data_IF_247542451641
#
_entry.id   IF_247542451641
#
_cell.length_a   1.000
_cell.length_b   1.000
_cell.length_c   1.000
_cell.angle_alpha   90.00
_cell.angle_beta   90.00
_cell.angle_gamma   90.00
#
_symmetry.space_group_name_H-M   'P 1'
#
loop_
_entity.id
_entity.type
_entity.pdbx_description
1 polymer ?
#
# COMPACT_ATOMS: atom_id res chain seq x y z
N UNK A 1 -53.47 -28.66 8.85
CA UNK A 1 -53.21 -28.43 7.76
C UNK A 1 -52.67 -27.08 6.88
N UNK A 2 -53.98 -26.17 7.34
CA UNK A 2 -53.44 -25.23 7.00
C UNK A 2 -52.61 -24.34 7.78
N UNK A 3 -52.68 -24.18 8.98
CA UNK A 3 -51.95 -23.70 9.90
C UNK A 3 -50.37 -23.85 10.12
N UNK A 4 -49.54 -25.37 9.03
CA UNK A 4 -48.52 -25.34 8.96
C UNK A 4 -47.87 -24.73 7.45
N UNK A 5 -48.76 -24.98 6.53
CA UNK A 5 -48.31 -24.12 5.31
C UNK A 5 -48.04 -22.55 5.54
N UNK A 6 -49.08 -22.03 6.45
CA UNK A 6 -49.11 -20.45 6.43
C UNK A 6 -47.56 -19.95 7.60
N UNK A 7 -47.28 -21.14 8.59
CA UNK A 7 -45.71 -20.92 9.53
C UNK A 7 -44.96 -20.88 8.22
N UNK A 8 -44.95 -22.06 7.29
CA UNK A 8 -44.05 -21.72 6.45
C UNK A 8 -43.57 -20.80 5.47
N UNK A 9 -44.65 -19.59 4.98
CA UNK A 9 -44.47 -19.31 3.88
C UNK A 9 -44.34 -18.01 5.04
N UNK A 10 -44.38 -17.42 6.15
CA UNK A 10 -43.82 -16.33 7.02
C UNK A 10 -42.63 -17.00 7.43
N UNK A 11 -42.22 -18.04 7.67
CA UNK A 11 -40.95 -18.41 8.32
C UNK A 11 -39.83 -17.83 7.01
N UNK A 12 -40.35 -18.52 5.76
CA UNK A 12 -39.82 -18.08 4.20
C UNK A 12 -39.73 -16.53 4.27
N UNK A 13 -40.62 -16.06 4.21
CA UNK A 13 -40.44 -14.25 3.94
C UNK A 13 -39.40 -13.94 5.24
N UNK A 14 -39.57 -14.13 6.33
CA UNK A 14 -38.97 -13.70 7.30
C UNK A 14 -37.66 -13.97 7.20
N UNK A 15 -37.21 -15.08 7.05
CA UNK A 15 -35.48 -15.66 6.69
C UNK A 15 -35.14 -14.78 5.41
N UNK A 16 -36.03 -14.64 4.24
CA UNK A 16 -36.03 -13.86 2.88
C UNK A 16 -35.21 -12.44 3.28
N UNK A 17 -36.20 -12.17 4.07
CA UNK A 17 -35.87 -10.30 4.28
C UNK A 17 -34.73 -10.63 5.65
N UNK A 18 -34.08 -11.02 6.05
CA UNK A 18 -33.11 -10.98 7.15
C UNK A 18 -31.76 -10.91 6.17
N UNK A 19 -31.88 -12.29 5.36
CA UNK A 19 -30.67 -12.37 4.23
C UNK A 19 -30.29 -11.49 3.61
N UNK A 20 -31.44 -11.01 3.00
CA UNK A 20 -31.55 -9.76 2.38
C UNK A 20 -30.76 -8.17 2.73
N UNK A 21 -31.40 -8.20 4.50
CA UNK A 21 -31.38 -7.13 4.74
C UNK A 21 -29.30 -7.45 5.61
N UNK A 22 -29.37 -8.53 5.92
CA UNK A 22 -27.69 -9.06 6.15
C UNK A 22 -27.05 -8.90 5.10
N UNK A 23 -27.33 -8.89 3.90
CA UNK A 23 -26.02 -9.07 2.58
C UNK A 23 -26.28 -7.07 2.12
N UNK A 24 -26.90 -6.40 2.34
CA UNK A 24 -27.03 -5.42 1.73
C UNK A 24 -26.26 -4.15 3.44
N UNK A 25 -26.10 -4.86 4.39
CA UNK A 25 -25.95 -4.17 5.24
C UNK A 25 -23.97 -4.54 5.71
N UNK A 26 -24.08 -5.76 5.30
CA UNK A 26 -22.79 -6.11 4.84
C UNK A 26 -21.95 -5.16 3.90
N UNK A 27 -22.89 -5.22 2.37
CA UNK A 27 -22.18 -4.47 1.28
C UNK A 27 -22.11 -3.11 1.68
N UNK A 28 -23.04 -2.80 2.36
CA UNK A 28 -22.68 -0.60 3.14
C UNK A 28 -21.74 -0.57 3.58
N UNK A 29 -21.54 -1.43 4.76
CA UNK A 29 -20.10 -1.76 5.76
C UNK A 29 -18.82 -1.42 4.97
N UNK A 30 -18.99 -2.83 3.98
CA UNK A 30 -17.68 -2.75 3.46
C UNK A 30 -16.95 -1.60 2.40
N UNK A 31 -18.48 -0.61 1.50
CA UNK A 31 -17.78 0.36 0.93
C UNK A 31 -17.68 1.71 1.73
N UNK A 32 -18.59 1.41 2.84
CA UNK A 32 -18.26 2.79 3.48
C UNK A 32 -17.00 3.02 4.79
N UNK A 33 -16.35 1.04 4.80
CA UNK A 33 -14.92 1.03 5.48
C UNK A 33 -13.62 1.49 4.62
N UNK A 34 -13.91 1.26 3.01
CA UNK A 34 -13.33 1.12 2.09
C UNK A 34 -12.90 2.54 1.50
N UNK A 35 -14.37 3.15 1.33
CA UNK A 35 -14.33 4.77 0.92
C UNK A 35 -13.72 5.58 2.48
N UNK A 36 -13.90 5.39 3.36
CA UNK A 36 -13.33 5.77 5.25
C UNK A 36 -11.68 5.64 4.91
N UNK A 37 -11.39 4.61 4.58
CA UNK A 37 -9.82 4.24 4.34
C UNK A 37 -8.93 4.98 3.23
N UNK A 38 -9.79 5.17 2.15
CA UNK A 38 -9.38 6.18 0.99
C UNK A 38 -9.36 7.41 1.58
N UNK A 39 -10.50 7.85 1.88
CA UNK A 39 -10.28 9.66 1.90
C UNK A 39 -9.68 9.98 3.47
N UNK A 40 -9.53 8.83 4.34
CA UNK A 40 -7.78 9.19 5.03
C UNK A 40 -7.02 9.52 4.57
N UNK A 41 -6.69 8.52 3.61
CA UNK A 41 -5.51 8.31 2.74
C UNK A 41 -5.01 9.63 2.34
N UNK A 42 -6.43 10.01 1.33
CA UNK A 42 -5.87 11.33 0.66
C UNK A 42 -5.87 12.73 1.67
N UNK A 43 -6.63 13.02 2.96
CA UNK A 43 -5.95 13.92 3.58
C UNK A 43 -4.52 13.58 4.30
N UNK A 44 -4.29 12.68 5.00
CA UNK A 44 -3.04 11.98 5.24
C UNK A 44 -2.21 12.75 4.31
N UNK A 45 -2.13 12.44 2.84
CA UNK A 45 -1.87 12.34 1.76
C UNK A 45 -0.85 14.14 1.43
N UNK A 46 -2.23 14.69 1.77
CA UNK A 46 -3.11 16.33 1.54
C UNK A 46 -2.19 16.76 2.47
N UNK A 47 -1.78 16.85 3.88
CA UNK A 47 -1.21 16.82 5.75
C UNK A 47 0.62 17.07 4.94
N UNK A 48 0.49 15.73 4.37
CA UNK A 48 2.27 15.41 4.13
C UNK A 48 2.39 16.47 3.24
N UNK A 49 1.83 16.78 1.88
CA UNK A 49 2.64 17.83 1.17
C UNK A 49 2.33 18.91 1.33
N UNK A 50 1.24 19.55 2.24
CA UNK A 50 1.10 21.04 2.94
C UNK A 50 2.46 21.02 3.74
N UNK A 51 2.72 20.09 4.84
CA UNK A 51 4.24 20.17 5.42
C UNK A 51 5.47 20.17 4.71
N UNK A 52 5.64 19.20 3.83
CA UNK A 52 6.64 19.91 3.10
C UNK A 52 6.68 20.95 2.18
N UNK A 53 5.51 21.87 1.46
CA UNK A 53 5.64 23.33 1.40
C UNK A 53 6.06 24.03 2.19
N UNK A 54 4.78 23.87 3.83
CA UNK A 54 5.57 24.77 4.83
C UNK A 54 7.09 24.48 5.02
N UNK A 55 7.86 23.93 4.55
CA UNK A 55 8.92 23.61 5.36
C UNK A 55 10.06 24.44 3.84
N UNK A 56 9.18 24.33 2.59
CA UNK A 56 10.28 25.17 1.43
C UNK A 56 9.56 26.60 1.69
N UNK A 57 8.51 27.16 1.99
CA UNK A 57 8.12 28.35 2.72
C UNK A 57 8.84 29.44 3.30
N UNK A 58 9.51 27.72 4.44
CA UNK A 58 10.38 28.33 5.58
C UNK A 58 11.78 27.99 5.48
N UNK A 59 12.44 28.18 4.26
CA UNK A 59 13.59 27.72 3.78
C UNK A 59 14.04 26.72 4.12
N UNK A 60 13.66 25.61 4.94
CA UNK A 60 14.24 24.51 5.38
C UNK A 60 14.32 23.73 4.49
N UNK A 61 14.91 23.86 3.38
CA UNK A 61 14.63 22.76 1.58
C UNK A 61 15.22 21.40 2.21
N UNK A 62 16.03 21.37 2.88
CA UNK A 62 16.48 19.32 3.64
C UNK A 62 15.71 19.52 4.32
N UNK A 63 14.77 19.82 4.86
CA UNK A 63 13.78 18.85 5.55
C UNK A 63 12.43 18.66 4.96
N UNK A 64 12.29 19.49 3.99
CA UNK A 64 11.29 19.34 3.19
C UNK A 64 11.64 18.13 2.57
N UNK A 65 12.71 18.07 1.72
CA UNK A 65 13.52 16.42 1.11
C UNK A 65 13.05 15.44 1.54
N UNK A 66 13.77 15.43 3.09
CA UNK A 66 13.80 14.42 3.94
C UNK A 66 12.05 13.86 3.94
N UNK A 67 11.25 15.28 4.25
CA UNK A 67 9.85 14.39 4.51
C UNK A 67 8.87 14.11 3.07
N UNK A 68 10.01 14.68 2.13
CA UNK A 68 8.99 14.17 0.57
C UNK A 68 9.53 12.26 0.61
N UNK A 69 11.05 12.29 0.63
CA UNK A 69 11.93 11.21 0.53
C UNK A 69 11.34 9.64 1.56
N UNK A 70 10.74 10.39 3.07
CA UNK A 70 9.85 9.76 3.73
C UNK A 70 8.35 8.97 3.06
N UNK A 71 7.86 9.94 2.69
CA UNK A 71 6.65 9.71 1.66
C UNK A 71 6.89 8.34 0.81
N UNK A 72 8.14 9.12 -0.30
CA UNK A 72 8.30 7.74 -1.20
C UNK A 72 8.24 6.52 -0.65
N UNK A 73 9.40 6.25 0.56
CA UNK A 73 9.59 5.48 1.08
C UNK A 73 8.28 5.01 1.71
N UNK A 74 7.37 5.13 2.24
CA UNK A 74 6.30 4.86 2.87
C UNK A 74 5.48 4.17 1.75
N UNK A 75 5.00 4.70 0.39
CA UNK A 75 4.25 4.02 -0.98
C UNK A 75 4.96 2.99 -1.32
N UNK A 76 6.26 2.86 -1.31
CA UNK A 76 7.07 1.63 -1.34
C UNK A 76 6.25 0.65 -0.93
N UNK A 77 6.35 0.64 0.52
CA UNK A 77 5.52 0.04 1.73
C UNK A 77 4.24 -0.50 1.79
N UNK A 78 3.65 0.64 1.13
CA UNK A 78 1.98 0.83 0.63
C UNK A 78 1.64 -0.02 -0.62
N UNK A 79 2.48 -0.49 -1.53
CA UNK A 79 2.71 -0.99 -3.11
C UNK A 79 2.90 -2.30 -2.74
N UNK A 80 4.06 -2.71 -1.62
CA UNK A 80 4.54 -4.42 -1.55
C UNK A 80 3.10 -5.08 -0.72
N UNK A 81 2.60 -3.94 0.61
CA UNK A 81 1.82 -4.87 1.43
C UNK A 81 0.20 -5.16 0.91
N UNK A 82 0.17 -4.20 -0.05
CA UNK A 82 -0.92 -4.46 -0.60
C UNK A 82 -1.12 -4.84 -1.75
N UNK A 83 -0.07 -5.22 -2.00
CA UNK A 83 0.09 -6.15 -3.48
C UNK A 83 -0.91 -7.34 -3.85
N UNK A 84 -2.69 -7.08 -4.10
CA UNK A 84 -3.18 -8.38 -4.66
C UNK A 84 -2.70 -8.52 -6.05
N UNK A 85 -2.73 -9.86 -5.69
CA UNK A 85 -2.38 -10.21 -7.34
C UNK A 85 -2.56 -10.04 -8.11
N UNK A 86 -1.78 -8.54 -9.21
CA UNK A 86 -2.31 -7.84 -10.34
C UNK A 86 -3.04 -8.58 -11.08
N UNK A 87 -4.49 -7.96 -11.11
CA UNK A 87 -5.21 -8.54 -12.10
C UNK A 87 -5.67 -8.27 -13.68
N UNK A 88 -4.05 -7.53 -14.00
CA UNK A 88 -3.87 -7.01 -15.11
C UNK A 88 -2.25 -6.96 -15.58
N UNK A 89 -2.13 -7.00 -16.43
CA UNK A 89 -0.59 -6.95 -17.00
C UNK A 89 -0.29 -5.45 -16.76
N UNK A 90 -0.76 -4.26 -16.94
CA UNK A 90 -0.96 -3.22 -17.00
C UNK A 90 -0.29 -2.77 -15.41
N UNK A 91 -1.24 -2.91 -14.38
CA UNK A 91 -0.91 -2.92 -13.02
C UNK A 91 0.84 -3.49 -13.16
N UNK A 92 0.51 -4.75 -13.37
CA UNK A 92 2.49 -4.97 -12.94
C UNK A 92 3.67 -4.28 -13.63
N UNK A 93 3.46 -3.45 -14.72
CA UNK A 93 4.28 -2.74 -15.34
C UNK A 93 3.94 -1.21 -14.95
N UNK A 94 2.90 -0.78 -13.98
CA UNK A 94 2.31 0.31 -13.11
C UNK A 94 3.78 0.57 -12.09
N UNK A 95 3.62 -0.97 -11.51
CA UNK A 95 3.90 -0.99 -10.09
C UNK A 95 5.34 -1.30 -10.27
N UNK A 96 6.30 -2.31 -11.36
CA UNK A 96 7.43 -1.98 -11.62
C UNK A 96 7.87 -1.17 -12.40
N UNK A 97 7.43 0.11 -13.01
CA UNK A 97 7.98 1.40 -13.15
C UNK A 97 7.96 2.19 -12.49
N UNK A 98 6.90 2.24 -11.46
CA UNK A 98 7.29 2.98 -9.86
C UNK A 98 8.91 2.64 -9.30
N UNK A 99 8.64 1.50 -9.20
CA UNK A 99 9.72 1.17 -8.52
C UNK A 99 11.24 1.40 -9.24
N UNK A 100 10.91 1.04 -10.50
CA UNK A 100 12.46 1.41 -11.24
C UNK A 100 12.53 3.19 -11.17
N UNK A 101 12.00 3.86 -11.37
CA UNK A 101 11.75 5.40 -10.90
C UNK A 101 12.36 5.59 -9.38
N UNK A 102 11.61 5.28 -8.45
CA UNK A 102 12.29 5.27 -7.26
C UNK A 102 13.31 4.96 -6.99
N UNK A 103 13.90 3.70 -7.26
CA UNK A 103 15.38 3.56 -7.26
C UNK A 103 16.34 4.22 -8.23
N UNK A 104 16.00 4.78 -9.56
CA UNK A 104 16.99 5.46 -10.10
C UNK A 104 16.84 7.05 -9.46
N UNK A 105 15.77 7.63 -8.54
CA UNK A 105 16.74 8.45 -7.66
C UNK A 105 16.73 8.22 -6.62
N UNK A 106 16.79 7.25 -6.29
CA UNK A 106 17.46 6.98 -4.88
C UNK A 106 19.17 7.12 -4.90
N UNK A 107 19.51 6.06 -6.11
CA UNK A 107 20.70 5.65 -6.50
C UNK A 107 21.52 7.05 -7.20
N UNK A 108 20.43 8.42 -7.50
CA UNK A 108 20.95 9.23 -7.95
C UNK A 108 21.43 10.28 -6.81
N UNK A 109 20.75 9.88 -5.23
CA UNK A 109 20.87 10.55 -4.27
C UNK A 109 21.61 9.90 -3.12
N UNK A 110 22.23 8.73 -3.16
CA UNK A 110 23.32 8.25 -2.32
C UNK A 110 23.16 6.98 -2.52
N UNK A 111 21.86 6.26 -2.63
CA UNK A 111 21.86 4.57 -3.02
C UNK A 111 20.37 4.35 -2.02
N UNK A 112 20.10 3.22 -1.64
CA UNK A 112 18.98 2.76 -1.00
C UNK A 112 19.59 2.63 0.33
N UNK A 113 20.10 3.79 1.07
CA UNK A 113 20.97 3.98 1.88
C UNK A 113 20.04 4.12 3.88
N UNK A 114 18.60 4.14 3.41
CA UNK A 114 17.69 4.52 4.58
C UNK A 114 18.13 3.37 5.43
N UNK A 115 18.34 3.23 6.82
CA UNK A 115 18.70 2.96 7.42
C UNK A 115 17.50 2.55 8.95
N UNK A 116 17.31 1.91 10.17
CA UNK A 116 16.95 2.19 10.91
C UNK A 116 17.79 1.36 12.36
N UNK A 117 17.90 1.46 13.44
CA UNK A 117 18.15 0.78 14.39
C UNK A 117 17.35 -0.44 15.40
N UNK A 118 17.80 -1.30 15.10
CA UNK A 118 17.36 -2.22 15.81
C UNK A 118 18.10 -3.04 17.00
N UNK A 119 17.37 -3.41 18.42
CA UNK A 119 18.06 -4.34 19.15
C UNK A 119 17.77 -5.84 19.05
N UNK A 120 19.41 -6.01 18.79
CA UNK A 120 19.91 -7.49 18.48
C UNK A 120 20.40 -8.50 19.18
N UNK A 121 20.41 -9.20 20.23
CA UNK A 121 21.29 -9.43 21.16
C UNK A 121 21.85 -8.89 22.16
N UNK A 122 20.92 -7.74 22.67
CA UNK A 122 21.45 -7.00 23.43
C UNK A 122 22.55 -5.74 22.53
N UNK A 123 22.56 -5.50 21.54
CA UNK A 123 23.31 -4.76 20.81
C UNK A 123 22.34 -4.11 19.40
N UNK A 124 23.14 -2.50 19.57
CA UNK A 124 22.00 -2.03 18.69
C UNK A 124 22.79 -2.21 17.47
N UNK A 125 22.00 -2.79 16.15
CA UNK A 125 22.56 -2.97 14.99
C UNK A 125 21.70 -2.11 13.72
N UNK A 126 22.36 -1.62 13.16
CA UNK A 126 21.99 -1.11 11.92
C UNK A 126 21.77 -1.66 10.63
N UNK A 127 20.25 -1.56 10.24
CA UNK A 127 19.46 -2.76 9.36
C UNK A 127 18.75 -1.58 8.52
N UNK A 128 18.58 -1.96 7.09
CA UNK A 128 18.21 -0.68 5.50
C UNK A 128 16.32 -1.10 6.35
N UNK A 129 15.92 -0.13 5.74
CA UNK A 129 14.60 0.26 6.20
C UNK A 129 14.16 -0.95 5.22
N UNK A 130 12.78 -1.42 5.55
CA UNK A 130 12.02 -2.43 4.80
C UNK A 130 11.52 -1.89 3.49
N UNK A 131 11.64 -0.51 2.96
CA UNK A 131 11.52 -0.27 1.95
C UNK A 131 12.58 -0.32 0.99
N UNK A 132 13.96 0.31 2.07
CA UNK A 132 15.24 -0.30 1.00
C UNK A 132 15.12 -1.70 0.48
N UNK A 133 15.01 -2.53 1.56
CA UNK A 133 15.08 -4.15 1.32
C UNK A 133 14.09 -4.52 0.43
N UNK A 134 12.77 -3.91 -0.18
CA UNK A 134 11.98 -4.41 -0.99
C UNK A 134 12.42 -4.23 -2.48
N UNK A 135 12.95 -2.69 -2.54
CA UNK A 135 13.27 -2.04 -3.82
C UNK A 135 14.66 -2.94 -4.09
N UNK A 136 15.83 -3.31 -3.17
CA UNK A 136 17.17 -4.05 -3.52
C UNK A 136 16.86 -5.60 -4.15
N UNK A 137 15.43 -5.90 -3.62
CA UNK A 137 15.48 -7.23 -3.74
C UNK A 137 14.47 -7.16 -5.45
N UNK A 138 13.41 -6.29 -5.31
CA UNK A 138 13.74 -5.96 -7.07
C UNK A 138 14.42 -5.54 -7.90
N UNK A 139 15.61 -5.12 -7.37
CA UNK A 139 16.76 -4.63 -8.37
C UNK A 139 17.42 -6.22 -9.30
N UNK A 140 17.70 -6.99 -7.27
CA UNK A 140 18.25 -8.37 -7.98
C UNK A 140 17.40 -9.19 -8.49
N UNK A 141 16.44 -9.01 -8.44
CA UNK A 141 15.30 -9.65 -9.59
C UNK A 141 15.46 -9.16 -11.35
N UNK A 142 15.15 -8.42 -11.42
CA UNK A 142 15.52 -7.33 -12.52
C UNK A 142 17.07 -7.48 -13.39
N UNK A 143 18.01 -7.75 -12.31
CA UNK A 143 19.17 -7.67 -12.62
C UNK A 143 19.29 -9.64 -13.26
N UNK A 144 18.49 -10.53 -12.56
CA UNK A 144 18.44 -12.38 -13.13
C UNK A 144 18.26 -12.09 -14.38
N UNK A 145 17.09 -11.43 -14.30
CA UNK A 145 16.32 -11.59 -15.68
C UNK A 145 16.92 -11.00 -16.64
N UNK A 146 17.35 -9.39 -16.63
CA UNK A 146 18.66 -9.15 -18.18
C UNK A 146 19.74 -9.87 -18.62
N UNK A 147 20.01 -10.63 -16.91
CA UNK A 147 21.17 -11.70 -17.24
C UNK A 147 20.69 -13.17 -18.60
N UNK A 148 19.72 -13.35 -18.06
CA UNK A 148 19.15 -14.67 -18.68
C UNK A 148 18.71 -14.07 -20.37
N UNK A 149 18.17 -13.13 -20.62
CA UNK A 149 17.87 -12.75 -22.15
C UNK A 149 19.14 -12.70 -22.67
N UNK A 150 20.17 -12.01 -22.04
CA UNK A 150 21.35 -11.86 -22.58
C UNK A 150 22.43 -12.81 -22.73
N UNK A 151 21.76 -14.25 -22.14
CA UNK A 151 22.79 -15.54 -22.94
C UNK A 151 21.88 -16.26 -23.65
N UNK A 152 20.90 -15.47 -24.18
CA UNK A 152 20.13 -16.52 -25.59
C UNK A 152 20.21 -15.49 -27.05
#
# INVERSE_FOLDING_TARGET
MKSSVFTWIVGGIFTLLVFTGGFISAFYLNYASLGSTYTKEHIDNGRFMLWALKHLEDDEIEKAKNFLRSQVSTKVLIVDSVRLPPTSKRELELIESFYLEVIEYFDAHGGLNETFQVMENDKWVTRPTAAMKILEEFKAEQDKWLWHESCF
#
